data_IF_334677762840
#
_entry.id   IF_334677762840
#
_cell.length_a   1.000
_cell.length_b   1.000
_cell.length_c   1.000
_cell.angle_alpha   90.00
_cell.angle_beta   90.00
_cell.angle_gamma   90.00
#
_symmetry.space_group_name_H-M   'P 1'
#
loop_
_entity.id
_entity.type
_entity.pdbx_description
1 polymer ?
#
# COMPACT_ATOMS: atom_id res chain seq x y z
N UNK A 1 -7.81 -6.87 -29.54
CA UNK A 1 -7.12 -7.68 -29.16
C UNK A 1 -6.68 -6.75 -27.48
N UNK A 2 -7.15 -7.31 -26.50
CA UNK A 2 -6.11 -7.84 -25.11
C UNK A 2 -5.94 -6.58 -24.16
N UNK A 3 -7.55 -6.63 -23.43
CA UNK A 3 -7.60 -5.29 -22.20
C UNK A 3 -6.97 -6.22 -21.00
N UNK A 4 -6.47 -7.36 -21.52
CA UNK A 4 -5.65 -8.53 -20.15
C UNK A 4 -4.37 -8.56 -20.15
N UNK A 5 -4.45 -8.70 -18.64
CA UNK A 5 -2.74 -8.93 -18.29
C UNK A 5 -2.09 -9.78 -19.29
N UNK A 6 -0.95 -9.82 -19.61
CA UNK A 6 -0.19 -11.00 -19.84
C UNK A 6 0.61 -11.60 -18.49
N UNK A 7 0.59 -12.72 -17.82
CA UNK A 7 1.26 -13.56 -17.16
C UNK A 7 2.07 -12.72 -16.41
N UNK A 8 3.39 -12.40 -16.74
CA UNK A 8 4.18 -11.69 -15.96
C UNK A 8 3.55 -10.38 -15.09
N UNK A 9 3.51 -9.63 -16.57
CA UNK A 9 2.30 -8.54 -16.30
C UNK A 9 1.54 -8.36 -15.60
N UNK A 10 0.68 -9.15 -15.13
CA UNK A 10 -0.26 -9.88 -13.75
C UNK A 10 0.33 -9.30 -12.70
N UNK A 11 1.25 -10.64 -12.67
CA UNK A 11 2.65 -10.67 -11.31
C UNK A 11 3.25 -8.99 -11.17
N UNK A 12 3.76 -8.12 -11.91
CA UNK A 12 4.10 -7.39 -11.44
C UNK A 12 3.43 -6.21 -11.01
N UNK A 13 1.86 -6.33 -12.27
CA UNK A 13 1.36 -5.30 -11.27
C UNK A 13 0.59 -5.29 -10.37
N UNK A 14 0.44 -6.59 -9.63
CA UNK A 14 -0.03 -7.17 -8.60
C UNK A 14 0.72 -6.73 -7.57
N UNK A 15 2.22 -6.57 -7.96
CA UNK A 15 3.68 -6.23 -6.81
C UNK A 15 3.72 -5.02 -6.95
N UNK A 16 3.32 -4.63 -8.06
CA UNK A 16 3.64 -2.73 -7.99
C UNK A 16 2.29 -2.17 -6.62
N UNK A 17 0.91 -2.98 -7.13
CA UNK A 17 -0.01 -2.42 -6.37
C UNK A 17 0.15 -3.03 -4.99
N UNK A 18 1.08 -3.81 -4.86
CA UNK A 18 1.53 -4.07 -3.42
C UNK A 18 2.33 -3.03 -2.62
N UNK A 19 3.69 -3.61 -3.25
CA UNK A 19 4.87 -2.47 -2.91
C UNK A 19 4.86 -1.05 -3.13
N UNK A 20 4.67 -0.50 -2.25
CA UNK A 20 4.13 0.65 -1.88
C UNK A 20 4.64 1.46 -0.94
N UNK A 21 4.50 2.74 -0.42
CA UNK A 21 5.13 3.30 0.68
C UNK A 21 5.05 2.74 1.94
N UNK A 22 3.87 1.62 1.94
CA UNK A 22 3.43 0.60 2.88
C UNK A 22 4.97 -0.39 3.51
N UNK A 23 5.38 -0.84 2.34
CA UNK A 23 6.47 -1.63 2.76
C UNK A 23 7.73 -0.81 3.00
N UNK A 24 8.00 0.47 2.12
CA UNK A 24 9.16 1.09 2.27
C UNK A 24 9.17 2.36 3.41
N UNK A 25 8.62 2.64 3.79
CA UNK A 25 8.04 3.62 4.69
C UNK A 25 7.57 3.42 6.23
N UNK A 26 6.23 2.61 5.70
CA UNK A 26 5.26 2.42 7.14
C UNK A 26 6.04 1.42 7.44
N UNK A 27 6.54 0.35 6.90
CA UNK A 27 7.40 -1.05 7.73
C UNK A 27 8.36 -0.54 8.56
N UNK A 28 9.36 -0.23 8.42
CA UNK A 28 10.52 0.58 8.88
C UNK A 28 9.61 1.46 10.33
N UNK A 29 9.18 1.94 9.94
CA UNK A 29 8.25 3.03 11.07
C UNK A 29 7.64 2.14 12.05
N UNK A 30 7.01 1.55 11.84
CA UNK A 30 6.43 0.80 13.08
C UNK A 30 7.07 -0.53 13.32
N UNK A 31 7.86 -0.95 12.83
CA UNK A 31 9.18 -2.01 13.15
C UNK A 31 9.81 -1.06 14.41
N UNK A 32 10.25 0.27 13.98
CA UNK A 32 11.07 1.25 14.93
C UNK A 32 9.84 1.52 16.51
N UNK A 33 8.42 1.69 16.07
CA UNK A 33 7.65 2.02 17.33
C UNK A 33 7.46 0.38 17.93
N UNK A 34 7.93 -0.52 17.51
CA UNK A 34 7.03 -1.73 17.97
C UNK A 34 8.18 -2.42 18.50
N UNK A 35 9.74 -2.13 18.83
CA UNK A 35 10.59 -3.13 19.28
C UNK A 35 11.14 -3.96 18.52
N UNK A 36 10.95 -3.94 17.04
CA UNK A 36 11.94 -4.43 16.31
C UNK A 36 11.38 -5.91 15.96
N UNK A 37 12.17 -6.53 16.34
CA UNK A 37 12.08 -8.47 15.99
C UNK A 37 10.72 -8.97 15.99
N UNK A 38 9.58 -8.45 17.39
CA UNK A 38 9.02 -8.96 17.85
C UNK A 38 7.82 -8.55 16.75
N UNK A 39 7.47 -7.35 16.41
CA UNK A 39 7.00 -7.00 15.15
C UNK A 39 7.15 -7.34 13.95
N UNK A 40 8.70 -8.05 13.10
CA UNK A 40 8.70 -8.33 12.25
C UNK A 40 8.55 -9.32 12.35
N UNK A 41 9.03 -10.29 13.12
CA UNK A 41 7.97 -11.93 13.28
C UNK A 41 6.48 -12.19 12.88
N UNK A 42 5.99 -10.99 13.77
CA UNK A 42 4.58 -11.12 13.48
C UNK A 42 4.15 -10.62 12.22
N UNK A 43 4.97 -9.65 11.79
CA UNK A 43 3.99 -9.24 9.84
C UNK A 43 4.26 -10.16 8.89
N UNK A 44 5.64 -10.75 9.52
CA UNK A 44 5.64 -12.42 8.35
C UNK A 44 4.45 -13.64 8.57
N UNK A 45 4.85 -13.98 9.91
CA UNK A 45 3.76 -14.93 10.07
C UNK A 45 1.82 -14.85 9.55
N UNK A 46 1.98 -13.65 9.88
CA UNK A 46 0.40 -12.98 9.04
C UNK A 46 0.23 -12.84 7.74
N UNK A 47 1.41 -11.74 7.30
CA UNK A 47 1.60 -12.25 6.09
C UNK A 47 1.23 -13.57 5.36
N UNK A 48 1.97 -14.42 5.52
CA UNK A 48 2.05 -15.89 4.70
C UNK A 48 0.74 -16.64 4.99
N UNK A 49 0.34 -16.12 6.56
CA UNK A 49 -1.27 -17.09 6.77
C UNK A 49 -2.17 -16.48 6.13
N UNK A 50 -2.62 -14.98 7.03
CA UNK A 50 -4.11 -14.67 7.08
C UNK A 50 -4.03 -14.06 6.05
N UNK A 51 -2.88 -12.56 5.73
CA UNK A 51 -2.44 -12.07 4.62
C UNK A 51 -2.63 -12.80 2.91
N UNK A 52 -1.85 -14.10 2.71
CA UNK A 52 -1.89 -14.69 1.31
C UNK A 52 -3.43 -14.95 1.52
N UNK A 53 -3.82 -15.91 2.39
CA UNK A 53 -5.85 -16.25 2.46
C UNK A 53 -6.32 -15.54 1.89
N UNK A 54 -6.15 -13.92 2.17
CA UNK A 54 -7.08 -13.02 1.90
C UNK A 54 -7.28 -12.25 0.31
N UNK A 55 -5.58 -12.61 0.25
CA UNK A 55 -5.37 -12.16 -1.16
C UNK A 55 -5.70 -13.08 -2.19
N UNK A 56 -5.68 -14.03 -2.08
CA UNK A 56 -6.37 -15.20 -2.60
C UNK A 56 -7.48 -14.90 -2.56
N UNK A 57 -8.50 -14.60 -2.01
CA UNK A 57 -9.76 -14.96 -2.08
C UNK A 57 -10.35 -13.52 -2.65
N UNK A 58 -9.34 -12.47 -2.59
CA UNK A 58 -9.73 -11.15 -3.54
C UNK A 58 -9.27 -11.60 -5.01
N UNK A 59 -8.90 -11.84 -5.23
CA UNK A 59 -8.15 -12.60 -6.80
C UNK A 59 -8.93 -13.21 -7.41
N UNK A 60 -9.51 -14.64 -6.78
CA UNK A 60 -10.44 -15.72 -6.87
C UNK A 60 -11.61 -14.85 -6.80
N UNK A 61 -11.95 -14.02 -6.21
CA UNK A 61 -13.01 -13.40 -6.86
C UNK A 61 -13.17 -12.49 -7.66
N UNK A 62 -12.73 -11.30 -8.59
CA UNK A 62 -11.85 -11.31 -9.66
C UNK A 62 -11.79 -12.23 -10.59
N UNK A 63 -11.09 -13.03 -10.72
CA UNK A 63 -10.64 -13.88 -11.83
C UNK A 63 -12.04 -14.82 -12.00
N UNK A 64 -12.68 -15.29 -10.81
CA UNK A 64 -13.40 -15.87 -11.72
C UNK A 64 -14.98 -15.64 -12.06
N UNK A 65 -15.19 -14.46 -12.33
CA UNK A 65 -16.27 -12.91 -12.60
C UNK A 65 -15.75 -12.74 -13.48
N UNK A 66 -14.86 -12.26 -13.45
CA UNK A 66 -14.11 -11.74 -15.03
C UNK A 66 -14.87 -10.24 -15.42
N UNK A 67 -15.09 -9.70 -14.56
CA UNK A 67 -16.30 -8.53 -13.43
C UNK A 67 -15.08 -7.36 -12.30
N UNK A 68 -16.08 -5.73 -12.67
CA UNK A 68 -15.80 -4.97 -11.72
C UNK A 68 -16.05 -5.77 -10.40
N UNK A 69 -15.21 -4.85 -9.21
CA UNK A 69 -15.89 -5.33 -8.04
C UNK A 69 -16.96 -5.40 -7.50
N UNK A 70 -17.93 -4.57 -8.00
CA UNK A 70 -19.45 -4.26 -7.72
C UNK A 70 -20.11 -5.22 -8.43
N UNK A 71 -19.77 -5.79 -9.40
CA UNK A 71 -20.34 -6.77 -10.35
C UNK A 71 -19.92 -8.65 -10.17
N UNK A 72 -18.94 -8.34 -9.53
CA UNK A 72 -17.96 -9.40 -9.38
C UNK A 72 -19.29 -10.14 -8.21
N UNK A 73 -19.17 -9.59 -6.94
CA UNK A 73 -19.84 -9.34 -5.84
C UNK A 73 -21.31 -9.80 -5.89
N UNK A 74 -22.26 -9.28 -6.70
CA UNK A 74 -23.29 -9.62 -7.16
C UNK A 74 -23.36 -10.94 -7.81
N UNK A 75 -22.82 -11.14 -9.02
CA UNK A 75 -22.79 -12.55 -9.68
C UNK A 75 -22.45 -13.40 -8.30
N UNK A 76 -21.76 -13.53 -7.95
CA UNK A 76 -21.62 -14.94 -7.16
C UNK A 76 -22.62 -14.86 -5.82
N UNK A 77 -23.07 -13.81 -5.67
CA UNK A 77 -23.96 -13.33 -4.73
C UNK A 77 -25.32 -14.63 -5.23
N UNK A 78 -25.43 -15.42 -3.85
CA UNK A 78 -26.52 -16.74 -3.85
C UNK A 78 -27.90 -16.18 -3.34
N UNK A 79 -28.20 -15.09 -2.63
CA UNK A 79 -29.37 -14.36 -2.69
C UNK A 79 -29.99 -13.63 -4.16
N UNK A 80 -31.62 -14.05 -3.94
CA UNK A 80 -32.05 -13.71 -5.11
C UNK A 80 -31.88 -11.47 -5.04
N UNK A 81 -31.99 -11.14 -3.93
CA UNK A 81 -31.70 -9.82 -3.75
C UNK A 81 -30.48 -9.02 -4.11
N UNK A 82 -29.73 -10.23 -4.49
CA UNK A 82 -28.50 -9.52 -4.60
C UNK A 82 -28.10 -8.56 -3.84
N UNK A 83 -27.79 -8.34 -2.56
CA UNK A 83 -27.41 -7.39 -1.23
C UNK A 83 -25.66 -7.22 -1.39
N UNK A 84 -25.15 -8.61 -1.41
CA UNK A 84 -23.59 -7.69 -1.64
C UNK A 84 -22.77 -6.94 -2.43
N UNK A 85 -23.29 -6.44 -4.05
CA UNK A 85 -23.02 -5.51 -4.45
C UNK A 85 -22.73 -4.64 -3.68
N UNK A 86 -23.16 -4.62 -2.68
CA UNK A 86 -23.37 -3.05 -2.02
C UNK A 86 -21.96 -3.19 -0.95
N UNK A 87 -21.43 -4.25 -0.56
CA UNK A 87 -19.67 -4.47 -0.60
C UNK A 87 -18.76 -4.16 -1.14
N UNK A 88 -18.95 -4.24 -2.59
CA UNK A 88 -18.17 -3.68 -4.06
C UNK A 88 -18.20 -2.36 -3.68
N UNK A 89 -19.00 -1.35 -2.77
CA UNK A 89 -18.86 -0.09 -2.92
C UNK A 89 -17.64 0.43 -1.86
N UNK A 90 -17.66 -0.13 -0.74
CA UNK A 90 -16.96 -0.18 0.12
C UNK A 90 -14.79 -0.27 -0.73
N UNK A 91 -14.92 -1.55 -1.56
CA UNK A 91 -14.33 -1.47 -1.64
C UNK A 91 -13.68 -0.69 -3.04
N UNK A 92 -13.82 0.01 -3.70
CA UNK A 92 -13.75 1.21 -4.52
C UNK A 92 -13.75 2.47 -3.68
N UNK A 93 -13.22 2.60 -2.79
CA UNK A 93 -12.30 3.65 -2.34
C UNK A 93 -11.01 4.02 -2.16
N UNK A 94 -10.33 3.55 -3.37
CA UNK A 94 -8.97 4.27 -3.44
C UNK A 94 -8.91 5.79 -4.29
N UNK A 95 -9.76 5.98 -4.70
CA UNK A 95 -9.75 7.54 -4.97
C UNK A 95 -9.73 8.47 -3.76
N UNK A 96 -10.64 8.15 -2.30
CA UNK A 96 -10.35 8.51 -1.39
C UNK A 96 -9.21 8.81 -0.53
N UNK A 97 -8.26 7.38 -0.88
CA UNK A 97 -7.10 7.41 -0.02
C UNK A 97 -6.26 7.76 -0.81
N UNK A 98 -6.21 8.09 -2.43
CA UNK A 98 -5.56 8.89 -3.45
C UNK A 98 -5.42 10.36 -3.56
N UNK A 99 -6.16 11.04 -2.36
CA UNK A 99 -5.94 12.28 -1.86
C UNK A 99 -5.34 12.60 -1.30
N UNK A 100 -4.90 11.94 -0.10
CA UNK A 100 -3.23 11.94 1.12
C UNK A 100 -2.61 11.35 0.24
N UNK A 101 -2.68 10.12 0.10
CA UNK A 101 -1.58 9.60 -0.73
C UNK A 101 -0.76 10.11 -1.61
N UNK A 102 -1.56 10.96 -2.35
CA UNK A 102 -1.29 12.07 -4.22
C UNK A 102 -0.14 12.80 -3.18
N UNK A 103 -0.24 13.75 -1.87
CA UNK A 103 -0.33 14.78 -1.17
C UNK A 103 1.31 14.27 -0.80
N UNK A 104 1.03 13.64 -0.07
CA UNK A 104 2.77 12.77 0.78
C UNK A 104 3.88 11.88 -0.61
N UNK A 105 2.82 11.76 -1.72
CA UNK A 105 4.28 11.25 -2.80
C UNK A 105 3.94 12.58 -3.58
N UNK A 106 3.74 13.52 -3.59
CA UNK A 106 4.18 14.97 -3.93
C UNK A 106 5.22 16.25 -2.92
N UNK A 107 5.10 15.61 -1.79
CA UNK A 107 6.57 15.57 -1.14
C UNK A 107 7.18 14.83 -1.13
N UNK A 108 7.35 13.65 -1.52
CA UNK A 108 8.66 12.98 -1.83
C UNK A 108 9.21 13.31 -3.38
N UNK A 109 8.34 13.71 -4.21
CA UNK A 109 9.02 14.49 -5.51
C UNK A 109 9.34 15.65 -5.40
N UNK A 110 8.96 16.51 -4.40
CA UNK A 110 9.64 17.51 -4.03
C UNK A 110 10.93 17.72 -3.48
N UNK A 111 10.97 16.88 -2.18
CA UNK A 111 12.54 16.16 -1.71
C UNK A 111 13.40 15.55 -2.30
N UNK A 112 12.79 14.64 -4.04
CA UNK A 112 13.48 14.51 -4.96
C UNK A 112 14.36 15.09 -6.03
N UNK A 113 13.47 16.37 -6.15
CA UNK A 113 14.04 17.64 -7.07
C UNK A 113 14.86 18.98 -6.43
N UNK A 114 14.21 19.22 -5.14
CA UNK A 114 14.52 19.88 -4.30
C UNK A 114 16.08 19.75 -3.00
N UNK A 115 15.63 19.06 -2.19
CA UNK A 115 15.97 18.59 -0.92
C UNK A 115 16.96 17.71 -1.22
N UNK A 116 16.88 17.04 -1.86
CA UNK A 116 18.22 16.14 -2.48
C UNK A 116 19.53 16.53 -2.52
N UNK A 117 19.29 18.10 -3.22
CA UNK A 117 20.81 18.79 -3.49
C UNK A 117 21.00 19.75 -2.84
N UNK A 118 20.36 19.79 -1.45
CA UNK A 118 20.71 21.04 -0.54
C UNK A 118 20.28 20.13 1.40
N UNK A 119 21.21 19.22 1.29
CA UNK A 119 20.30 18.15 2.16
C UNK A 119 20.88 19.02 3.53
N UNK A 120 20.03 18.78 4.31
CA UNK A 120 20.20 19.68 5.64
C UNK A 120 20.74 19.16 7.02
N UNK A 121 21.87 19.92 7.57
CA UNK A 121 23.11 19.44 8.43
C UNK A 121 22.35 19.31 9.69
N UNK A 122 21.52 19.77 10.25
CA UNK A 122 20.70 18.62 11.30
C UNK A 122 19.21 18.92 11.57
N UNK A 123 18.99 18.23 12.41
CA UNK A 123 17.46 18.01 12.85
C UNK A 123 16.44 19.11 12.65
N UNK A 124 17.25 20.57 13.52
CA UNK A 124 16.21 21.91 13.55
C UNK A 124 16.10 22.17 11.71
N UNK A 125 17.06 22.07 10.49
CA UNK A 125 16.83 22.87 9.67
C UNK A 125 15.97 21.68 8.62
N UNK A 126 16.36 20.34 9.08
CA UNK A 126 15.46 19.55 8.61
C UNK A 126 14.06 19.86 8.90
N UNK A 127 13.45 19.78 10.23
CA UNK A 127 11.75 20.19 10.82
C UNK A 127 11.85 21.69 9.97
N UNK A 128 12.39 22.30 9.66
CA UNK A 128 12.08 23.92 9.25
C UNK A 128 11.60 23.73 7.62
N UNK A 129 12.51 23.08 7.18
CA UNK A 129 12.12 22.38 5.58
C UNK A 129 11.13 21.51 5.30
N UNK A 130 10.64 20.75 6.33
CA UNK A 130 9.46 20.03 6.71
C UNK A 130 8.58 21.15 6.97
N UNK A 131 8.12 21.91 7.70
CA UNK A 131 7.28 22.44 8.29
C UNK A 131 6.98 23.21 7.15
N UNK A 132 8.20 24.31 6.76
CA UNK A 132 7.98 25.28 5.20
C UNK A 132 6.86 24.79 4.13
N UNK A 133 7.72 23.02 3.50
CA UNK A 133 6.97 22.44 3.28
C UNK A 133 5.36 22.10 2.99
N UNK A 134 4.97 22.13 4.53
CA UNK A 134 3.62 22.63 5.24
C UNK A 134 2.62 23.44 4.87
N UNK A 135 3.86 24.41 5.20
CA UNK A 135 3.22 25.65 4.93
C UNK A 135 3.01 26.13 3.12
N UNK A 136 3.18 25.99 2.83
CA UNK A 136 3.73 26.17 1.15
C UNK A 136 2.11 25.04 0.53
N UNK A 137 1.06 25.99 0.41
CA UNK A 137 -0.11 25.26 0.05
C UNK A 137 -0.03 25.24 -1.82
N UNK A 138 0.74 26.15 -2.63
CA UNK A 138 1.04 25.69 -3.66
C UNK A 138 2.14 24.95 -3.93
N UNK A 139 2.85 24.72 -3.34
CA UNK A 139 3.82 23.51 -3.72
C UNK A 139 3.57 22.19 -3.52
N UNK A 140 2.70 22.04 -2.86
CA UNK A 140 2.01 20.75 -1.99
C UNK A 140 0.90 20.64 -3.28
N UNK A 141 -0.28 21.44 -4.04
CA UNK A 141 -0.95 21.50 -4.70
C UNK A 141 -0.11 20.98 -6.26
N UNK A 142 1.16 21.85 -6.29
CA UNK A 142 1.91 21.14 -7.70
C UNK A 142 2.45 19.72 -7.71
N UNK A 143 2.68 19.42 -5.70
CA UNK A 143 3.30 18.41 -5.94
C UNK A 143 2.04 17.20 -6.51
N UNK A 144 0.96 17.28 -5.87
CA UNK A 144 -0.67 16.41 -6.67
C UNK A 144 -0.59 16.17 -7.74
N UNK A 145 -1.28 17.93 -7.71
CA UNK A 145 -1.32 17.46 -9.24
C UNK A 145 -0.45 16.62 -10.21
N UNK A 146 0.96 17.03 -9.94
CA UNK A 146 1.82 16.52 -10.63
C UNK A 146 2.21 14.63 -10.64
N UNK A 147 1.45 13.76 -9.73
CA UNK A 147 1.28 12.95 -9.34
C UNK A 147 -0.15 12.76 -9.80
N UNK A 148 -1.17 13.41 -9.27
CA UNK A 148 -2.29 13.15 -10.35
C UNK A 148 -2.32 13.15 -12.10
N UNK A 149 -1.49 13.66 -12.50
CA UNK A 149 -1.65 13.82 -13.82
C UNK A 149 -0.91 12.49 -14.18
N UNK A 150 0.31 12.29 -13.44
CA UNK A 150 0.90 11.25 -13.81
C UNK A 150 0.09 10.00 -14.38
N UNK A 151 -0.48 9.85 -13.26
CA UNK A 151 -0.99 8.04 -12.71
C UNK A 151 -2.15 8.41 -13.53
N UNK A 152 -3.20 9.41 -13.74
CA UNK A 152 -4.18 9.45 -14.75
C UNK A 152 -3.65 9.18 -16.48
N UNK A 153 -2.49 9.75 -16.63
CA UNK A 153 -2.05 9.76 -17.75
C UNK A 153 -1.97 8.49 -18.32
N UNK A 154 -1.38 7.32 -17.29
CA UNK A 154 -1.01 6.38 -17.13
C UNK A 154 -2.15 5.20 -17.50
N UNK A 155 -3.43 5.74 -16.45
CA UNK A 155 -4.53 4.60 -16.32
C UNK A 155 -5.43 5.25 -16.77
N UNK A 156 -5.32 6.12 -18.02
CA UNK A 156 -5.85 6.59 -18.98
C UNK A 156 -6.02 5.42 -20.51
N UNK A 157 -4.57 5.59 -20.49
CA UNK A 157 -4.03 4.31 -21.26
C UNK A 157 -4.43 2.69 -21.68
N UNK A 158 -5.02 2.80 -20.07
CA UNK A 158 -5.54 1.07 -20.26
C UNK A 158 -5.21 0.63 -19.39
N UNK A 159 -5.14 -0.99 -19.11
CA UNK A 159 -4.45 -2.28 -18.65
C UNK A 159 -3.17 -2.32 -19.19
N UNK A 160 -2.92 -2.90 -20.60
CA UNK A 160 -1.75 -3.56 -20.95
C UNK A 160 -0.93 -2.22 -21.24
N UNK A 161 -1.63 -1.46 -22.23
CA UNK A 161 -0.52 0.05 -22.60
C UNK A 161 -0.04 0.76 -21.32
N UNK A 162 -1.21 0.71 -20.32
CA UNK A 162 -0.63 1.98 -19.33
C UNK A 162 -0.10 1.43 -17.87
N UNK A 163 -0.94 0.11 -17.26
CA UNK A 163 -0.57 -0.18 -15.84
C UNK A 163 0.39 -1.57 -16.10
N UNK A 164 0.32 -2.01 -16.56
CA UNK A 164 1.49 -3.40 -17.26
C UNK A 164 3.05 -2.92 -17.99
N UNK A 165 2.88 -1.96 -18.87
CA UNK A 165 4.21 -0.93 -19.05
C UNK A 165 4.63 -0.46 -18.07
N UNK A 166 4.15 -0.06 -16.98
CA UNK A 166 4.47 0.95 -16.12
C UNK A 166 5.56 -0.41 -15.20
N UNK A 167 4.56 -1.29 -14.69
CA UNK A 167 5.07 -1.90 -13.53
C UNK A 167 6.36 -2.91 -14.80
N UNK A 168 6.64 -3.10 -15.52
CA UNK A 168 7.62 -3.83 -16.32
C UNK A 168 8.55 -2.99 -15.65
N UNK A 169 8.94 -1.62 -15.87
CA UNK A 169 9.71 -1.10 -16.16
C UNK A 169 10.36 -0.87 -14.75
N UNK A 170 9.07 0.51 -13.70
CA UNK A 170 9.40 0.17 -12.56
C UNK A 170 9.64 -0.70 -11.67
N UNK A 171 9.24 -2.03 -11.71
CA UNK A 171 9.69 -3.17 -10.32
C UNK A 171 10.76 -2.87 -10.60
N UNK A 172 11.63 -3.92 -11.71
CA UNK A 172 13.12 -4.15 -11.71
C UNK A 172 13.85 -2.86 -11.46
N UNK A 173 13.37 -1.79 -11.57
CA UNK A 173 14.32 -0.45 -11.26
C UNK A 173 13.98 -0.48 -9.84
N UNK A 174 13.00 -0.33 -9.14
CA UNK A 174 12.88 -0.14 -7.43
C UNK A 174 13.75 -1.61 -6.78
N UNK A 175 13.74 -2.62 -7.43
CA UNK A 175 14.49 -3.57 -6.73
C UNK A 175 15.81 -3.50 -7.04
N UNK A 176 15.98 -3.18 -8.25
CA UNK A 176 17.92 -2.32 -8.45
C UNK A 176 18.48 -2.33 -7.39
N UNK A 177 17.42 -0.79 -7.34
CA UNK A 177 17.98 0.58 -6.71
C UNK A 177 17.92 -0.12 -5.22
N UNK A 178 17.37 -0.76 -4.54
CA UNK A 178 16.80 -1.28 -3.06
C UNK A 178 17.79 -1.97 -2.99
N UNK A 179 18.28 -3.41 -3.50
CA UNK A 179 19.50 -4.05 -3.32
C UNK A 179 21.12 -3.23 -3.75
N UNK A 180 20.73 -2.13 -4.38
CA UNK A 180 21.86 -1.45 -4.72
C UNK A 180 22.41 -0.44 -3.30
N UNK A 181 20.84 -0.04 -3.03
CA UNK A 181 21.37 0.85 -1.44
C UNK A 181 21.54 -0.24 -0.22
N UNK A 182 20.88 -1.35 0.35
CA UNK A 182 21.57 -2.65 0.84
C UNK A 182 22.82 -3.14 0.97
N UNK A 183 23.09 -2.98 -0.42
CA UNK A 183 24.92 -3.68 -0.55
C UNK A 183 25.58 -2.31 0.15
N UNK A 184 25.54 -1.41 -0.42
CA UNK A 184 25.98 0.19 0.41
C UNK A 184 26.20 0.22 1.46
N UNK A 185 24.67 -0.26 2.28
CA UNK A 185 24.47 0.04 3.88
C UNK A 185 25.23 -1.55 4.22
N UNK A 186 25.12 -2.86 3.66
CA UNK A 186 26.35 -3.55 4.04
C UNK A 186 27.71 -3.33 4.55
N UNK A 187 28.02 -2.44 3.94
CA UNK A 187 29.49 -1.77 4.02
C UNK A 187 29.68 -1.02 5.53
N UNK A 188 28.29 -0.66 6.06
CA UNK A 188 28.39 0.52 7.32
C UNK A 188 28.77 -0.60 8.50
N UNK A 189 29.23 0.09 9.79
CA UNK A 189 29.51 -0.61 10.97
C UNK A 189 28.40 -0.92 11.46
N UNK A 190 27.36 -0.38 11.37
CA UNK A 190 25.89 -0.13 12.03
C UNK A 190 24.99 -1.75 11.01
N UNK A 191 25.41 -2.52 10.50
CA UNK A 191 24.80 -3.13 9.45
C UNK A 191 24.28 -4.12 10.90
N UNK A 192 25.22 -4.29 11.36
CA UNK A 192 25.39 -5.99 12.54
C UNK A 192 24.38 -5.37 13.60
N UNK A 193 23.87 -3.98 13.85
CA UNK A 193 23.08 -3.99 14.74
C UNK A 193 21.51 -3.54 14.32
N UNK A 194 21.57 -2.97 13.24
CA UNK A 194 20.42 -2.94 12.24
C UNK A 194 19.95 -4.56 11.81
N UNK A 195 20.61 -5.25 11.94
CA UNK A 195 20.15 -7.04 11.86
C UNK A 195 19.88 -7.74 13.21
N UNK A 196 20.69 -7.09 14.25
CA UNK A 196 20.14 -7.73 15.61
C UNK A 196 18.79 -6.87 15.81
N UNK A 197 18.79 -5.34 15.87
CA UNK A 197 17.43 -4.91 15.95
C UNK A 197 15.92 -5.33 15.69
N UNK A 198 16.47 -5.54 14.03
CA UNK A 198 14.99 -6.19 13.17
C UNK A 198 14.87 -8.16 13.51
N UNK A 199 15.91 -8.74 13.87
CA UNK A 199 15.96 -10.12 14.13
C UNK A 199 15.55 -10.94 15.64
N UNK A 200 16.25 -10.07 16.87
CA UNK A 200 16.37 -10.32 17.75
C UNK A 200 15.15 -10.47 18.62
N UNK A 201 13.83 -11.42 18.20
CA UNK A 201 12.88 -11.61 19.32
C UNK A 201 13.08 -11.87 20.73
N UNK A 202 12.22 -10.40 21.54
CA UNK A 202 11.88 -10.38 22.26
C UNK A 202 11.13 -10.69 23.14
N UNK A 203 10.68 -11.67 23.79
CA UNK A 203 9.28 -12.22 23.83
C UNK A 203 7.84 -11.46 24.84
N UNK A 204 8.95 -10.19 25.62
CA UNK A 204 8.28 -9.46 26.32
C UNK A 204 7.34 -8.23 25.25
N UNK A 205 7.99 -7.96 24.29
CA UNK A 205 7.74 -7.39 23.04
C UNK A 205 6.77 -7.62 22.26
N UNK A 206 5.74 -8.69 22.54
CA UNK A 206 4.75 -9.23 22.10
C UNK A 206 3.76 -8.72 21.99
N UNK A 207 3.09 -7.81 22.53
CA UNK A 207 1.73 -7.32 22.67
C UNK A 207 0.71 -7.34 22.27
N UNK A 208 -0.60 -6.68 22.84
CA UNK A 208 -1.96 -6.73 21.80
C UNK A 208 -1.79 -5.89 20.92
N UNK A 209 -0.87 -4.54 21.26
CA UNK A 209 -0.88 -3.51 20.55
C UNK A 209 0.56 -3.99 19.35
N UNK A 210 1.30 -4.73 19.48
CA UNK A 210 2.33 -4.96 18.37
C UNK A 210 1.31 -5.98 17.36
N UNK A 211 0.58 -6.95 18.14
CA UNK A 211 -0.20 -7.53 17.37
C UNK A 211 -1.35 -6.97 15.92
N UNK A 212 -1.78 -6.13 16.96
CA UNK A 212 -2.74 -4.84 15.71
C UNK A 212 -2.00 -4.21 14.79
N UNK A 213 -0.87 -3.63 15.02
CA UNK A 213 -0.02 -3.22 14.30
C UNK A 213 0.80 -3.55 13.38
N UNK A 214 0.66 -5.04 13.78
CA UNK A 214 1.44 -6.20 12.46
C UNK A 214 0.31 -6.47 11.30
N UNK A 215 -0.83 -6.53 12.10
CA UNK A 215 -2.09 -7.40 10.62
C UNK A 215 -2.21 -5.86 10.27
N UNK A 216 -2.80 -4.71 10.87
CA UNK A 216 -2.59 -3.21 9.83
C UNK A 216 -1.83 -3.20 9.38
N UNK A 217 -0.49 -3.34 9.43
CA UNK A 217 0.62 -3.52 8.28
C UNK A 217 0.20 -4.53 7.11
N UNK A 218 -0.28 -5.50 7.47
CA UNK A 218 -0.32 -6.72 6.54
C UNK A 218 -1.38 -6.38 5.43
N UNK A 219 -2.39 -5.63 6.10
CA UNK A 219 -3.74 -4.93 5.33
C UNK A 219 -3.42 -4.15 4.27
N UNK A 220 -2.67 -3.17 4.88
CA UNK A 220 -1.79 -2.35 3.85
C UNK A 220 -0.83 -2.94 3.23
N UNK A 221 -0.10 -3.37 3.56
CA UNK A 221 1.00 -3.74 2.75
C UNK A 221 0.42 -5.08 1.59
N UNK A 222 -0.72 -5.36 1.62
CA UNK A 222 -1.05 -6.25 0.45
C UNK A 222 -2.21 -5.47 -0.23
N UNK A 223 -2.60 -4.26 0.22
CA UNK A 223 -4.08 -3.31 -0.46
C UNK A 223 -5.21 -4.11 -0.22
N UNK A 224 -5.38 -5.65 0.86
CA UNK A 224 -6.35 -5.82 1.76
C UNK A 224 -7.67 -5.08 1.30
N UNK A 225 -8.91 -5.16 0.56
CA UNK A 225 -10.26 -4.82 0.99
C UNK A 225 -10.32 -3.16 -0.07
N UNK A 226 -9.46 -3.07 -0.88
CA UNK A 226 -9.43 -1.86 -1.46
C UNK A 226 -9.70 -2.35 -2.96
N UNK A 227 -9.89 -3.54 -3.17
CA UNK A 227 -10.67 -4.26 -4.60
C UNK A 227 -9.63 -4.36 -5.77
N UNK A 228 -8.59 -3.55 -5.18
CA UNK A 228 -7.57 -4.02 -6.41
C UNK A 228 -6.99 -5.15 -6.82
N UNK A 229 -7.10 -5.70 -5.77
CA UNK A 229 -6.75 -7.12 -6.33
C UNK A 229 -7.88 -7.61 -6.93
N UNK A 230 -9.22 -7.83 -7.13
CA UNK A 230 -10.34 -8.20 -7.14
C UNK A 230 -10.27 -7.86 -9.10
N UNK A 231 -10.09 -6.37 -9.20
CA UNK A 231 -9.94 -5.32 -10.53
C UNK A 231 -8.91 -5.99 -11.27
N UNK A 232 -7.90 -6.35 -10.64
CA UNK A 232 -6.29 -6.96 -11.20
C UNK A 232 -6.85 -8.07 -12.17
N UNK A 233 -7.25 -9.16 -10.66
CA UNK A 233 -7.31 -10.20 -11.17
C UNK A 233 -8.83 -10.65 -12.68
N UNK A 234 -9.62 -9.98 -12.24
CA UNK A 234 -10.59 -9.70 -13.35
C UNK A 234 -10.30 -9.36 -14.71
N UNK A 235 -8.91 -9.19 -14.92
CA UNK A 235 -8.84 -8.70 -16.55
C UNK A 235 -7.41 -9.82 -16.72
N UNK A 236 -7.31 -10.95 -15.96
CA UNK A 236 -6.25 -11.83 -16.03
C UNK A 236 -6.62 -13.12 -16.68
N UNK A 237 -6.16 -14.30 -16.97
CA UNK A 237 -6.03 -15.03 -18.11
C UNK A 237 -6.44 -16.06 -16.41
N UNK A 238 -7.96 -16.99 -17.12
CA UNK A 238 -8.88 -17.47 -15.98
C UNK A 238 -7.55 -18.74 -15.88
N UNK A 239 -7.02 -19.30 -16.33
CA UNK A 239 -5.85 -20.34 -16.11
C UNK A 239 -4.70 -19.49 -15.59
N UNK A 240 -4.30 -18.34 -15.27
CA UNK A 240 -3.27 -18.11 -14.27
C UNK A 240 -3.33 -18.60 -12.70
N UNK A 241 -2.32 -19.22 -12.34
CA UNK A 241 -2.39 -19.78 -10.96
C UNK A 241 -2.01 -19.13 -9.85
N UNK A 242 -3.35 -18.64 -9.03
CA UNK A 242 -3.22 -17.34 -8.11
C UNK A 242 -2.48 -17.83 -6.86
N UNK A 243 -2.40 -19.07 -6.54
CA UNK A 243 -1.50 -19.66 -5.67
C UNK A 243 -0.38 -19.47 -5.90
N UNK A 244 0.18 -19.24 -7.19
CA UNK A 244 1.67 -19.25 -7.50
C UNK A 244 1.93 -17.38 -7.42
N UNK A 245 1.44 -16.72 -7.62
CA UNK A 245 1.04 -15.39 -8.01
C UNK A 245 1.15 -14.41 -6.76
N UNK A 246 0.14 -15.06 -5.63
CA UNK A 246 0.37 -14.86 -4.64
C UNK A 246 1.70 -15.00 -3.43
N UNK A 247 2.08 -16.05 -3.62
CA UNK A 247 3.68 -16.09 -3.29
C UNK A 247 4.43 -15.36 -3.80
N UNK A 248 4.60 -15.43 -5.09
CA UNK A 248 5.70 -14.05 -5.39
C UNK A 248 5.47 -12.92 -4.93
N UNK A 249 4.45 -12.27 -4.90
CA UNK A 249 3.37 -11.14 -4.25
C UNK A 249 3.99 -10.82 -2.83
N UNK A 250 3.80 -11.98 -2.18
CA UNK A 250 3.64 -11.76 -0.64
C UNK A 250 5.44 -12.19 -0.55
N UNK A 251 5.68 -12.32 -1.14
CA UNK A 251 7.39 -12.79 -0.66
C UNK A 251 8.27 -12.06 -0.99
N UNK A 252 7.66 -11.12 -2.21
CA UNK A 252 8.58 -10.12 -2.57
C UNK A 252 7.91 -8.40 -1.89
N UNK A 253 6.90 -8.53 -1.39
CA UNK A 253 6.63 -7.42 -0.19
C UNK A 253 7.32 -7.51 0.95
N UNK A 254 7.30 -9.28 1.34
CA UNK A 254 8.42 -8.99 2.75
C UNK A 254 9.29 -8.94 2.24
N UNK A 255 10.17 -9.45 1.82
CA UNK A 255 11.55 -9.20 0.69
C UNK A 255 11.85 -7.49 0.86
N UNK A 256 11.68 -6.83 0.22
CA UNK A 256 11.05 -5.26 0.07
C UNK A 256 11.07 -4.70 1.87
N UNK A 257 10.19 -4.99 2.35
CA UNK A 257 10.14 -4.38 3.30
C UNK A 257 11.75 -4.83 4.58
N UNK A 258 12.11 -6.25 4.45
CA UNK A 258 13.10 -6.34 5.20
C UNK A 258 13.86 -5.68 4.78
N UNK A 259 14.53 -5.62 3.41
CA UNK A 259 15.55 -4.84 2.73
C UNK A 259 15.26 -3.58 3.17
N UNK A 260 14.83 -2.69 2.93
CA UNK A 260 14.16 -1.29 3.36
C UNK A 260 14.40 -1.13 5.04
N UNK A 261 14.09 -2.06 5.62
CA UNK A 261 14.15 -1.72 7.17
C UNK A 261 15.50 -1.61 7.28
N UNK A 262 16.15 -2.82 6.95
CA UNK A 262 17.75 -3.05 6.99
C UNK A 262 18.74 -2.04 7.02
N UNK A 263 18.31 -1.47 5.13
CA UNK A 263 19.13 0.19 5.05
C UNK A 263 18.62 0.87 5.79
N UNK A 264 17.64 1.12 6.01
CA UNK A 264 16.69 2.56 6.60
C UNK A 264 17.20 1.96 8.18
N UNK A 265 17.38 1.26 9.49
CA UNK A 265 17.85 1.29 10.25
C UNK A 265 19.46 1.25 10.56
N UNK A 266 20.09 0.39 9.53
CA UNK A 266 21.76 0.71 9.08
C UNK A 266 22.20 2.61 9.15
N UNK A 267 21.00 2.76 8.34
CA UNK A 267 21.41 4.48 7.89
C UNK A 267 20.98 5.27 9.43
N UNK A 268 20.17 5.36 10.37
CA UNK A 268 19.52 5.71 11.21
C UNK A 268 20.84 5.43 12.23
N UNK A 269 21.46 4.42 12.68
CA UNK A 269 21.82 3.60 13.47
C UNK A 269 23.26 4.58 13.26
N UNK A 270 24.07 4.73 12.35
CA UNK A 270 25.27 4.98 11.81
C UNK A 270 25.52 6.69 12.44
N UNK A 271 24.62 7.04 12.21
CA UNK A 271 24.60 8.37 12.27
C UNK A 271 23.74 8.80 13.54
N UNK A 272 22.93 8.18 14.32
CA UNK A 272 22.90 8.55 15.71
C UNK A 272 21.32 8.62 15.45
N UNK A 273 20.37 9.16 14.15
CA UNK A 273 19.20 9.53 14.35
C UNK A 273 18.19 8.65 14.87
N UNK A 274 16.89 9.35 15.34
CA UNK A 274 15.84 8.47 16.12
C UNK A 274 14.79 8.05 15.03
N UNK A 275 14.82 6.09 15.61
CA UNK A 275 13.56 5.46 14.74
C UNK A 275 12.20 6.08 15.13
N UNK A 276 11.99 6.67 16.17
CA UNK A 276 10.53 6.47 16.32
C UNK A 276 9.66 7.38 16.18
N UNK A 277 10.29 8.27 14.96
CA UNK A 277 9.80 9.77 14.36
C UNK A 277 8.66 9.69 13.31
N UNK A 278 7.54 8.44 13.25
CA UNK A 278 6.43 8.28 12.72
C UNK A 278 7.17 8.60 11.14
N UNK A 279 5.92 9.74 10.67
CA UNK A 279 6.23 10.40 9.08
C UNK A 279 7.52 11.34 9.19
N UNK A 280 7.85 11.87 9.89
CA UNK A 280 9.01 12.44 9.97
C UNK A 280 10.10 11.87 9.75
N UNK A 281 10.29 9.94 10.26
CA UNK A 281 11.38 9.60 9.40
C UNK A 281 11.96 9.82 8.11
N UNK A 282 10.52 9.66 7.31
CA UNK A 282 11.61 10.43 6.00
C UNK A 282 11.62 11.72 5.41
N UNK A 283 11.01 12.33 5.83
CA UNK A 283 11.04 14.01 5.83
C UNK A 283 11.87 14.77 6.77
N UNK A 284 12.23 14.39 7.58
CA UNK A 284 13.42 14.90 8.73
C UNK A 284 13.88 14.49 9.07
N UNK A 285 14.39 12.60 9.08
CA UNK A 285 15.43 11.82 10.05
C UNK A 285 16.56 11.96 9.21
N UNK A 286 15.92 10.79 7.79
CA UNK A 286 16.52 10.50 6.78
C UNK A 286 17.59 11.88 6.00
N UNK A 287 16.77 12.45 5.83
CA UNK A 287 17.57 13.92 5.11
C UNK A 287 18.88 14.20 5.72
N UNK A 288 18.36 14.29 7.05
CA UNK A 288 19.70 14.85 7.86
C UNK A 288 21.12 13.51 7.88
N UNK A 289 20.68 12.65 8.04
CA UNK A 289 21.40 10.74 7.51
C UNK A 289 22.17 11.09 6.47
N UNK A 290 21.47 11.77 5.50
CA UNK A 290 21.88 11.95 4.14
C UNK A 290 23.10 13.06 3.88
N UNK A 291 22.57 13.84 4.62
CA UNK A 291 23.46 14.90 4.40
C UNK A 291 24.90 14.77 5.32
N UNK A 292 24.44 13.72 6.38
CA UNK A 292 26.03 13.57 7.44
C UNK A 292 27.09 12.57 6.37
N UNK A 293 26.05 11.76 5.22
CA UNK A 293 26.68 11.02 4.20
C UNK A 293 27.90 11.83 4.00
N UNK A 294 28.03 13.11 4.04
CA UNK A 294 29.17 14.15 2.26
C UNK A 294 28.47 13.84 1.03
N UNK A 295 29.55 13.78 0.05
CA UNK A 295 28.60 13.42 -1.11
C UNK A 295 28.71 12.48 -1.63
N UNK A 296 28.50 11.53 -1.03
CA UNK A 296 27.64 10.26 -1.87
C UNK A 296 26.30 10.32 -0.79
N UNK A 297 25.89 11.35 0.18
CA UNK A 297 24.57 10.99 0.50
C UNK A 297 23.47 11.91 -0.40
N UNK A 298 24.17 12.77 -0.96
CA UNK A 298 23.08 13.11 -2.82
C UNK A 298 22.41 11.72 -3.51
N UNK A 299 23.80 11.36 -3.87
CA UNK A 299 23.01 9.90 -4.46
C UNK A 299 22.46 8.64 -3.57
N UNK A 300 22.52 8.61 -2.37
CA UNK A 300 21.96 7.61 -1.86
C UNK A 300 20.36 8.20 -1.70
N UNK A 301 20.61 10.00 -1.15
CA UNK A 301 19.29 10.58 -1.15
C UNK A 301 18.10 10.50 -2.70
N UNK A 302 18.91 10.64 -3.51
CA UNK A 302 18.35 10.43 -5.11
C UNK A 302 17.45 9.36 -5.35
N UNK A 303 18.79 7.97 -5.14
CA UNK A 303 18.45 7.03 -5.38
C UNK A 303 17.12 6.37 -4.39
N UNK A 304 17.19 6.86 -3.56
CA UNK A 304 16.14 6.42 -2.16
C UNK A 304 14.58 6.71 -2.67
N UNK A 305 14.91 8.31 -2.49
CA UNK A 305 13.72 8.64 -3.50
C UNK A 305 12.97 8.50 -4.48
N UNK A 306 14.18 7.97 -5.22
CA UNK A 306 13.32 7.78 -6.74
C UNK A 306 12.72 6.25 -6.47
N UNK A 307 12.70 5.71 -5.94
CA UNK A 307 12.38 4.44 -5.06
C UNK A 307 10.93 4.63 -4.55
N UNK A 308 11.28 5.54 -3.80
CA UNK A 308 9.65 5.54 -2.85
C UNK A 308 8.74 6.57 -3.97
N UNK A 309 9.59 7.40 -5.04
CA UNK A 309 8.41 7.88 -6.16
C UNK A 309 7.76 6.68 -6.96
N UNK A 310 8.58 5.73 -7.64
CA UNK A 310 8.69 4.45 -8.10
C UNK A 310 7.38 3.50 -7.72
N UNK A 311 7.56 3.14 -6.52
CA UNK A 311 6.78 2.23 -5.26
C UNK A 311 5.40 3.45 -4.98
N UNK A 312 5.30 4.65 -4.99
CA UNK A 312 4.63 5.67 -4.88
C UNK A 312 3.48 5.52 -6.04
N UNK A 313 3.82 5.93 -7.49
CA UNK A 313 3.21 5.95 -8.20
C UNK A 313 2.78 4.55 -8.93
N UNK A 314 3.12 3.43 -9.27
CA UNK A 314 2.75 2.06 -8.99
C UNK A 314 1.26 1.98 -7.95
N UNK A 315 1.04 1.89 -6.94
CA UNK A 315 0.31 2.64 -5.83
C UNK A 315 -1.18 3.21 -5.98
N UNK A 316 -0.49 4.48 -6.92
CA UNK A 316 -1.54 5.59 -7.11
C UNK A 316 -2.46 4.95 -8.60
N UNK A 317 -1.78 4.45 -9.32
CA UNK A 317 -2.60 3.68 -10.47
C UNK A 317 -2.97 3.15 -10.01
N UNK A 318 -2.80 1.44 -9.09
CA UNK A 318 -3.67 0.72 -8.67
C UNK A 318 -4.72 1.19 -7.76
N UNK A 319 -4.54 2.22 -7.01
CA UNK A 319 -5.88 2.57 -6.17
C UNK A 319 -7.18 3.31 -7.08
N UNK A 320 -6.32 3.93 -8.40
CA UNK A 320 -7.30 4.59 -9.31
C UNK A 320 -8.26 3.41 -9.81
N UNK A 321 -7.36 2.47 -10.37
CA UNK A 321 -8.46 1.48 -10.99
C UNK A 321 -9.38 0.88 -11.53
N UNK A 322 -10.09 0.62 -9.75
CA UNK A 322 -11.41 -0.30 -9.07
C UNK A 322 -12.23 0.75 -9.82
N UNK A 323 -12.14 1.69 -9.91
CA UNK A 323 -13.12 2.90 -9.57
C UNK A 323 -13.12 3.22 -11.19
N UNK A 324 -12.45 3.53 -12.12
CA UNK A 324 -12.49 4.26 -13.13
C UNK A 324 -13.28 2.63 -14.21
N UNK A 325 -12.82 1.31 -13.57
CA UNK A 325 -13.20 -0.06 -14.31
C UNK A 325 -15.08 0.12 -14.27
N UNK A 326 -14.80 0.40 -12.96
CA UNK A 326 -16.63 0.27 -12.63
C UNK A 326 -17.14 1.20 -13.65
N UNK A 327 -16.71 2.72 -13.37
CA UNK A 327 -17.47 3.91 -13.69
C UNK A 327 -17.88 3.53 -15.25
N UNK A 328 -16.56 2.89 -15.76
CA UNK A 328 -16.41 3.19 -17.36
C UNK A 328 -17.76 1.98 -18.38
N UNK A 329 -17.64 0.83 -16.63
CA UNK A 329 -18.61 -0.31 -17.56
C UNK A 329 -19.96 -0.35 -16.80
N UNK A 330 -20.40 0.35 -16.00
CA UNK A 330 -21.39 0.85 -15.11
C UNK A 330 -21.87 2.03 -15.78
N UNK A 331 -21.82 2.99 -16.90
CA UNK A 331 -22.18 3.86 -17.09
C UNK A 331 -22.06 4.02 -18.81
N UNK A 332 -20.81 3.24 -18.98
CA UNK A 332 -20.35 3.34 -20.56
C UNK A 332 -19.69 4.90 -20.83
N UNK A 333 -19.11 5.55 -20.47
CA UNK A 333 -18.29 6.48 -20.57
C UNK A 333 -16.91 5.84 -21.33
N UNK A 334 -16.28 6.62 -21.87
CA UNK A 334 -14.93 6.56 -22.17
C UNK A 334 -13.93 6.46 -21.62
N UNK A 335 -13.19 5.12 -21.12
CA UNK A 335 -12.37 5.09 -20.11
C UNK A 335 -11.70 6.83 -20.16
N UNK A 336 -11.04 7.72 -20.40
CA UNK A 336 -10.21 8.80 -20.79
C UNK A 336 -11.39 10.35 -19.55
N UNK A 337 -12.20 10.18 -20.49
CA UNK A 337 -13.42 10.79 -19.38
C UNK A 337 -13.45 10.68 -17.98
N UNK A 338 -13.76 9.21 -17.73
CA UNK A 338 -13.75 8.69 -16.13
C UNK A 338 -12.57 8.81 -15.44
N UNK A 339 -11.59 9.24 -16.12
CA UNK A 339 -10.14 8.83 -15.66
C UNK A 339 -9.80 10.40 -15.14
N UNK A 340 -10.30 11.01 -15.74
CA UNK A 340 -10.06 12.78 -15.89
C UNK A 340 -10.77 13.71 -14.82
N UNK A 341 -11.88 12.43 -15.04
CA UNK A 341 -13.38 13.34 -13.85
C UNK A 341 -12.49 13.00 -12.18
N UNK A 342 -12.19 11.70 -12.12
CA UNK A 342 -11.78 11.17 -11.22
C UNK A 342 -10.42 12.15 -10.67
N UNK A 343 -9.55 12.08 -11.56
CA UNK A 343 -8.52 12.69 -11.26
C UNK A 343 -8.87 14.57 -10.70
N UNK A 344 -9.45 14.76 -11.72
CA UNK A 344 -9.82 16.22 -11.21
C UNK A 344 -10.87 16.57 -9.58
N UNK A 345 -11.63 15.53 -9.43
CA UNK A 345 -12.75 15.41 -7.99
C UNK A 345 -11.26 15.25 -6.84
N UNK A 346 -10.51 14.29 -7.41
CA UNK A 346 -9.27 13.68 -6.48
C UNK A 346 -8.38 15.08 -6.21
N UNK A 347 -8.50 15.79 -7.23
CA UNK A 347 -7.54 16.82 -6.85
C UNK A 347 -7.81 18.10 -5.91
N UNK A 348 -9.39 18.47 -6.24
CA UNK A 348 -10.25 19.47 -5.48
C UNK A 348 -10.11 18.88 -4.09
N UNK A 349 -10.75 17.67 -3.61
CA UNK A 349 -10.57 17.52 -2.69
C UNK A 349 -9.45 17.63 -2.08
N UNK A 350 -8.27 16.74 -2.87
CA UNK A 350 -6.74 16.86 -2.12
C UNK A 350 -6.21 18.39 -1.58
N UNK A 351 -6.70 19.18 -2.56
CA UNK A 351 -6.23 20.72 -1.96
C UNK A 351 -7.46 21.00 -0.53
N UNK A 352 -8.44 20.63 -0.86
CA UNK A 352 -8.78 20.91 0.48
C UNK A 352 -8.60 20.28 1.76
N UNK A 353 -7.57 18.85 1.44
CA UNK A 353 -6.87 18.36 2.64
C UNK A 353 -5.63 19.41 3.15
N UNK A 354 -5.20 19.69 1.81
CA UNK A 354 -3.42 20.43 2.02
C UNK A 354 -3.98 21.59 2.79
N UNK A 355 -5.26 22.43 2.85
CA UNK A 355 -5.46 23.70 3.79
C UNK A 355 -5.29 22.85 5.09
N UNK A 356 -6.36 22.22 5.38
CA UNK A 356 -6.32 21.50 6.51
C UNK A 356 -4.65 21.46 7.61
N UNK A 357 -3.35 21.21 6.81
CA UNK A 357 -2.02 21.28 7.09
C UNK A 357 -1.76 22.84 6.97
N UNK A 358 -2.37 23.65 6.71
CA UNK A 358 -1.80 24.92 6.89
C UNK A 358 -2.48 25.68 8.15
N UNK A 359 -1.12 26.28 8.51
CA UNK A 359 -1.47 27.08 10.57
C UNK A 359 -2.67 27.98 10.25
N UNK A 360 -2.98 28.56 9.19
CA UNK A 360 -3.81 29.69 9.38
C UNK A 360 -5.31 29.13 8.93
N UNK A 361 -5.50 27.59 7.89
CA UNK A 361 -6.63 27.13 8.02
C UNK A 361 -7.09 25.87 9.01
N UNK A 362 -5.70 25.53 9.59
CA UNK A 362 -6.07 23.97 9.81
C UNK A 362 -6.92 23.87 11.42
N UNK A 363 -7.32 25.18 12.27
CA UNK A 363 -8.36 25.48 13.29
C UNK A 363 -9.82 25.02 12.87
N UNK A 364 -10.14 25.86 11.12
CA UNK A 364 -11.37 25.72 10.79
C UNK A 364 -11.75 24.09 10.10
N UNK A 365 -10.20 23.19 10.04
CA UNK A 365 -10.64 22.06 9.53
C UNK A 365 -10.02 20.93 10.19
N UNK A 366 -9.88 21.44 11.38
CA UNK A 366 -9.96 20.44 12.62
C UNK A 366 -11.01 19.85 13.27
N UNK A 367 -11.33 19.04 13.63
CA UNK A 367 -12.43 17.87 14.48
C UNK A 367 -12.16 17.16 14.88
N UNK A 368 -12.18 17.40 16.29
CA UNK A 368 -12.35 16.64 17.48
C UNK A 368 -10.59 15.78 17.61
N UNK A 369 -9.68 16.90 17.32
CA UNK A 369 -8.40 17.09 17.54
C UNK A 369 -7.58 16.45 16.66
N UNK A 370 -8.44 16.01 15.35
CA UNK A 370 -7.27 15.68 14.04
C UNK A 370 -8.31 16.65 12.77
N UNK A 371 -6.91 16.90 12.44
CA UNK A 371 -6.98 17.41 10.75
C UNK A 371 -7.36 16.43 9.91
N UNK A 372 -8.19 17.63 9.13
CA UNK A 372 -9.46 16.66 8.03
C UNK A 372 -8.78 15.72 7.26
N UNK A 373 -7.38 15.89 7.04
CA UNK A 373 -5.90 14.85 6.55
C UNK A 373 -5.94 13.65 7.41
N UNK A 374 -5.57 13.71 8.74
CA UNK A 374 -5.44 12.99 9.81
C UNK A 374 -6.84 12.13 9.28
N UNK A 375 -8.18 12.79 9.62
CA UNK A 375 -9.49 11.96 9.54
C UNK A 375 -9.83 10.89 8.33
N UNK A 376 -9.04 11.56 7.12
CA UNK A 376 -9.29 10.40 5.78
C UNK A 376 -8.11 9.54 5.61
N UNK A 377 -6.53 9.69 6.32
CA UNK A 377 -5.92 8.77 6.56
C UNK A 377 -6.53 7.77 7.52
N UNK A 378 -7.07 7.77 8.78
CA UNK A 378 -8.01 7.41 9.63
C UNK A 378 -8.92 6.62 9.46
N UNK A 379 -9.78 7.04 8.68
CA UNK A 379 -11.11 6.30 7.73
C UNK A 379 -10.32 5.41 7.49
N UNK A 380 -9.95 5.64 6.36
CA UNK A 380 -9.54 4.96 5.17
C UNK A 380 -8.94 3.27 5.50
N UNK A 381 -7.90 3.67 6.72
CA UNK A 381 -6.75 2.88 7.24
C UNK A 381 -7.57 1.81 8.28
N UNK A 382 -8.20 2.38 9.16
CA UNK A 382 -9.04 1.85 10.28
C UNK A 382 -10.18 1.26 10.17
N UNK A 383 -11.04 2.46 9.15
CA UNK A 383 -12.41 1.45 9.16
C UNK A 383 -12.18 1.07 7.39
N UNK A 384 -12.34 1.58 6.15
CA UNK A 384 -13.31 1.26 5.09
C UNK A 384 -11.95 0.18 4.63
N UNK A 385 -10.69 0.00 4.54
CA UNK A 385 -9.72 -1.14 4.26
C UNK A 385 -10.41 -2.20 4.98
N UNK A 386 -10.16 -2.06 6.29
CA UNK A 386 -10.54 -3.89 6.87
C UNK A 386 -12.05 -3.79 6.81
N UNK A 387 -13.05 -3.21 6.68
CA UNK A 387 -14.56 -3.32 6.23
C UNK A 387 -14.58 -4.07 5.02
N UNK A 388 -13.75 -3.46 4.06
CA UNK A 388 -13.74 -3.97 2.73
C UNK A 388 -13.03 -5.60 2.62
N UNK A 389 -12.21 -5.65 3.19
CA UNK A 389 -10.85 -6.88 3.44
C UNK A 389 -12.39 -7.93 4.09
N UNK A 390 -12.86 -7.58 5.58
CA UNK A 390 -14.40 -8.27 5.97
C UNK A 390 -15.63 -8.72 5.15
N UNK A 391 -15.65 -7.15 4.15
CA UNK A 391 -16.64 -7.95 3.62
C UNK A 391 -16.44 -9.53 2.24
N UNK A 392 -15.22 -9.46 1.87
CA UNK A 392 -14.70 -10.50 1.02
C UNK A 392 -14.65 -11.67 1.71
N UNK A 393 -13.81 -11.63 2.71
CA UNK A 393 -13.61 -13.07 3.50
C UNK A 393 -15.22 -13.51 4.00
N UNK A 394 -15.93 -12.72 4.16
CA UNK A 394 -17.21 -13.36 4.87
C UNK A 394 -17.82 -13.65 3.49
N UNK A 395 -18.13 -12.83 2.61
CA UNK A 395 -18.82 -13.64 1.75
C UNK A 395 -17.90 -14.73 1.01
N UNK A 396 -16.90 -14.99 0.61
CA UNK A 396 -15.91 -16.07 0.14
C UNK A 396 -16.05 -16.83 1.19
N UNK A 397 -15.79 -17.18 2.59
CA UNK A 397 -16.38 -17.90 3.58
C UNK A 397 -17.72 -18.54 4.11
N UNK A 398 -18.56 -17.67 4.28
CA UNK A 398 -19.50 -17.85 4.64
C UNK A 398 -21.33 -17.85 4.24
N UNK A 399 -20.64 -16.68 2.99
CA UNK A 399 -22.40 -16.54 1.80
C UNK A 399 -21.63 -17.59 0.70
N UNK A 400 -20.80 -18.18 -0.08
CA UNK A 400 -20.31 -19.12 -1.16
C UNK A 400 -20.59 -20.45 -0.33
N UNK A 401 -21.19 -21.03 -1.34
CA UNK A 401 -21.59 -22.88 -0.76
C UNK A 401 -19.58 -23.63 -1.07
N UNK A 402 -19.01 -23.69 -0.17
CA UNK A 402 -18.10 -24.50 -0.28
C UNK A 402 -17.70 -25.32 -1.46
N UNK A 403 -18.45 -26.37 -1.88
CA UNK A 403 -18.33 -26.77 -2.89
C UNK A 403 -17.87 -26.06 -4.48
N UNK A 404 -19.09 -24.77 -4.13
CA UNK A 404 -18.66 -24.06 -5.35
C UNK A 404 -17.28 -23.01 -5.27
N UNK A 405 -16.93 -22.58 -4.20
CA UNK A 405 -15.60 -22.51 -4.18
C UNK A 405 -14.14 -23.18 -4.43
N UNK A 406 -14.46 -24.48 -4.07
CA UNK A 406 -13.83 -25.58 -4.41
C UNK A 406 -13.69 -25.38 -5.78
N UNK A 407 -14.62 -25.82 -6.49
CA UNK A 407 -14.95 -25.69 -8.38
C UNK A 407 -13.75 -24.57 -8.72
N UNK A 408 -14.35 -23.53 -8.15
CA UNK A 408 -13.51 -22.49 -8.68
C UNK A 408 -11.82 -22.34 -8.84
N UNK A 409 -11.84 -23.38 -7.31
CA UNK A 409 -9.99 -23.28 -6.84
C UNK A 409 -9.45 -24.66 -7.36
N UNK A 410 -10.14 -25.47 -7.88
CA UNK A 410 -9.35 -26.78 -8.44
C UNK A 410 -8.07 -26.01 -9.38
N UNK A 411 -7.98 -25.39 -10.25
CA UNK A 411 -6.53 -25.42 -11.11
C UNK A 411 -5.81 -24.64 -10.27
N UNK A 412 -6.06 -24.21 -9.18
CA UNK A 412 -4.42 -24.08 -8.41
C UNK A 412 -4.44 -24.31 -6.83
N UNK A 413 -5.35 -24.89 -6.71
CA UNK A 413 -5.20 -25.44 -4.96
C UNK A 413 -5.67 -26.85 -4.78
N UNK A 414 -4.99 -28.01 -4.81
CA UNK A 414 -5.27 -29.04 -4.38
C UNK A 414 -6.03 -29.16 -3.12
N UNK A 415 -6.37 -30.36 -2.88
CA UNK A 415 -7.48 -30.20 -1.85
C UNK A 415 -7.16 -29.79 -0.08
N UNK A 416 -5.75 -30.51 -0.16
CA UNK A 416 -4.97 -30.17 1.08
C UNK A 416 -4.80 -28.96 1.53
N UNK A 417 -4.19 -28.08 0.20
CA UNK A 417 -4.64 -27.23 0.57
C UNK A 417 -5.49 -26.08 0.80
N UNK A 418 -6.86 -26.93 -0.50
CA UNK A 418 -7.97 -25.68 -0.04
C UNK A 418 -8.69 -26.03 1.40
N UNK A 419 -8.55 -27.17 1.61
CA UNK A 419 -8.77 -26.80 3.29
C UNK A 419 -8.14 -26.64 3.79
N UNK A 420 -7.30 -26.05 4.15
CA UNK A 420 -6.11 -24.89 4.81
C UNK A 420 -6.34 -23.80 4.65
N UNK A 421 -6.75 -23.24 3.26
CA UNK A 421 -6.98 -21.55 3.05
C UNK A 421 -8.37 -21.72 3.27
N UNK A 422 -9.43 -22.38 3.16
CA UNK A 422 -10.64 -22.89 3.77
C UNK A 422 -11.07 -22.35 5.12
N UNK A 423 -10.30 -23.22 5.93
CA UNK A 423 -10.33 -23.02 7.30
C UNK A 423 -9.98 -21.48 7.97
N UNK A 424 -8.42 -21.04 7.66
CA UNK A 424 -8.25 -19.88 7.19
C UNK A 424 -8.76 -18.79 6.92
N UNK A 425 -9.50 -18.54 5.75
CA UNK A 425 -10.69 -17.48 5.76
C UNK A 425 -11.99 -17.61 6.58
N UNK A 426 -12.44 -19.35 6.58
CA UNK A 426 -13.69 -18.81 7.38
C UNK A 426 -13.21 -18.35 8.51
N UNK A 427 -12.40 -18.90 9.40
CA UNK A 427 -12.20 -19.17 10.99
C UNK A 427 -11.38 -18.36 11.55
N UNK A 428 -10.03 -18.66 11.03
CA UNK A 428 -9.15 -17.52 11.66
C UNK A 428 -8.68 -16.22 10.85
N UNK A 429 -9.35 -15.64 10.07
CA UNK A 429 -9.26 -14.31 9.62
C UNK A 429 -10.51 -13.54 9.98
N UNK A 430 -11.61 -13.72 9.76
CA UNK A 430 -12.84 -12.92 11.03
C UNK A 430 -12.32 -12.57 12.67
N UNK A 431 -11.72 -13.73 13.55
CA UNK A 431 -11.28 -13.51 15.00
C UNK A 431 -10.46 -12.72 14.86
N UNK A 432 -9.14 -12.62 13.62
CA UNK A 432 -7.93 -11.51 13.88
C UNK A 432 -8.61 -10.66 13.61
N UNK A 433 -9.74 -10.09 12.42
CA UNK A 433 -9.79 -8.99 12.13
C UNK A 433 -10.59 -7.98 13.07
N UNK A 434 -11.36 -9.14 13.40
CA UNK A 434 -12.53 -8.06 14.98
C UNK A 434 -11.82 -7.96 15.98
N UNK A 435 -10.31 -9.04 16.18
CA UNK A 435 -9.34 -8.63 17.27
C UNK A 435 -8.92 -7.19 17.21
N UNK A 436 -8.69 -6.43 16.40
CA UNK A 436 -8.15 -5.19 15.50
C UNK A 436 -9.48 -4.28 16.36
N UNK A 437 -10.54 -4.41 16.09
CA UNK A 437 -11.73 -3.47 16.04
C UNK A 437 -11.70 -3.43 18.19
N UNK A 438 -11.72 -4.51 19.03
CA UNK A 438 -11.85 -4.68 19.99
C UNK A 438 -10.56 -3.91 20.35
N UNK A 439 -9.28 -4.35 19.83
CA UNK A 439 -8.18 -3.93 20.72
C UNK A 439 -8.02 -2.05 20.06
N UNK A 440 -9.23 -1.42 19.80
CA UNK A 440 -9.45 0.37 19.35
C UNK A 440 -10.29 0.73 20.50
N UNK A 441 -11.47 0.00 20.49
CA UNK A 441 -11.97 0.34 21.26
C UNK A 441 -11.64 0.43 23.28
N UNK A 442 -11.06 -0.71 23.58
CA UNK A 442 -10.15 -0.38 24.86
C UNK A 442 -8.88 -0.27 24.80
#
# INVERSE_FOLDING_TARGET
MGNHFSKLGFVLAALGSAIGLGHIWRFPYMTGVSGGGAFVLLFLFLSLSVGAAMFIAEMLLGQSTQKNVIEAFKELDINPKKRWKYAGILLISGPLILTFYGTILGWVLYYLVSVSFNLPNNIQESEQIFTQTLQSIGLQSIGLFSVLFITGWIVSRGIKEGIEKLNLVLMPLLFATFFGLLFYAMSMDSFSKAFHFMFDFKPKDLTSQVFTYSLGQVFFSLSIGLGINITYAAVTDKTQNLLKSTIWVVLSGILISLVAGLMIFTFVFEYGANVSQGTGLIFTSLPVVFGQMGAIGILVSVLFLLALAFAGITSTVALLEPSVMYLTERYQYSRFKVTWGLVALIFIVGVVLIFSLHKDYKDYLTFFEKSLFDWLDFASSTIIMPLGGMATFIFMGWVLKKEKLRLLSTHFLGPKLFATWYFLLKYITPLIVFSIWLSKIY
#
